data_IF_042065627747
#
_entry.id   IF_042065627747
#
_cell.length_a   1.000
_cell.length_b   1.000
_cell.length_c   1.000
_cell.angle_alpha   90.00
_cell.angle_beta   90.00
_cell.angle_gamma   90.00
#
_symmetry.space_group_name_H-M   'P 1'
#
loop_
_entity.id
_entity.type
_entity.pdbx_description
1 polymer ?
#
# COMPACT_ATOMS: atom_id res chain seq x y z
N UNK A 1 10.63 2.81 0.37
CA UNK A 1 11.68 3.46 2.06
C UNK A 1 12.67 4.67 1.08
N UNK A 2 13.44 3.77 -0.04
CA UNK A 2 14.38 4.50 -0.47
C UNK A 2 14.00 5.45 -1.34
N UNK A 3 12.72 5.10 -2.16
CA UNK A 3 12.55 6.27 -2.95
C UNK A 3 11.62 7.17 -2.01
N UNK A 4 11.04 6.66 -0.52
CA UNK A 4 10.50 7.55 0.10
C UNK A 4 10.93 8.41 0.40
N UNK A 5 12.80 8.91 0.89
CA UNK A 5 13.28 9.33 1.31
C UNK A 5 13.90 10.73 0.32
N UNK A 6 13.60 10.47 -0.59
CA UNK A 6 14.18 11.22 -1.80
C UNK A 6 12.93 11.93 -2.73
N UNK A 7 11.74 11.33 -2.33
CA UNK A 7 10.03 11.62 -2.46
C UNK A 7 9.71 12.84 -2.09
N UNK A 8 9.83 14.09 -1.63
CA UNK A 8 8.76 15.00 -1.18
C UNK A 8 8.69 16.37 -1.96
N UNK A 9 7.84 16.28 -2.86
CA UNK A 9 7.53 17.54 -3.69
C UNK A 9 7.42 19.13 -2.85
N UNK A 10 6.83 18.61 -1.76
CA UNK A 10 6.63 19.73 -0.63
C UNK A 10 7.55 20.36 0.46
N UNK A 11 7.86 19.43 0.67
CA UNK A 11 8.89 19.78 2.01
C UNK A 11 9.81 18.96 2.81
N UNK A 12 11.31 18.72 1.65
CA UNK A 12 12.14 17.79 1.68
C UNK A 12 12.94 17.43 3.03
N UNK A 13 12.68 18.43 4.03
CA UNK A 13 12.73 17.89 4.94
C UNK A 13 11.68 17.33 6.07
N UNK A 14 11.02 17.26 5.60
CA UNK A 14 9.74 16.11 6.50
C UNK A 14 9.72 14.81 6.34
N UNK A 15 10.19 14.40 4.92
CA UNK A 15 10.19 12.91 4.46
C UNK A 15 11.32 12.54 4.94
N UNK A 16 12.83 13.07 4.93
CA UNK A 16 14.07 12.32 5.55
C UNK A 16 13.82 12.93 7.26
N UNK A 17 12.97 13.39 7.69
CA UNK A 17 13.12 13.63 9.27
C UNK A 17 12.60 12.25 9.47
N UNK A 18 11.33 11.48 9.21
CA UNK A 18 10.72 10.41 9.57
C UNK A 18 11.41 9.04 9.39
N UNK A 19 12.36 8.80 8.59
CA UNK A 19 13.14 7.94 8.38
C UNK A 19 14.40 7.63 10.04
N UNK A 20 14.88 9.34 9.63
CA UNK A 20 15.91 9.46 10.28
C UNK A 20 15.70 9.32 11.73
N UNK A 21 14.47 10.29 12.26
CA UNK A 21 14.91 10.70 13.79
C UNK A 21 13.50 11.05 14.10
N UNK A 22 12.30 10.44 13.66
CA UNK A 22 10.58 10.26 14.19
C UNK A 22 10.68 8.98 14.04
N UNK A 23 9.52 8.22 12.92
CA UNK A 23 8.68 7.27 13.15
C UNK A 23 9.53 6.21 12.88
N UNK A 24 10.35 6.37 11.93
CA UNK A 24 10.71 5.12 11.34
C UNK A 24 12.37 4.64 12.34
N UNK A 25 13.03 5.82 12.67
CA UNK A 25 14.62 5.82 13.79
C UNK A 25 15.32 5.08 13.65
N UNK A 26 15.54 5.45 11.83
CA UNK A 26 17.27 4.56 11.26
C UNK A 26 18.04 5.06 12.13
N UNK A 27 18.04 6.35 12.35
CA UNK A 27 18.95 7.25 13.36
C UNK A 27 20.24 7.81 12.41
N UNK A 28 19.89 7.08 10.80
CA UNK A 28 21.23 7.57 10.36
C UNK A 28 20.74 7.95 8.99
N UNK A 29 21.17 8.91 8.31
CA UNK A 29 20.97 9.29 6.66
C UNK A 29 20.98 7.84 5.53
N UNK A 30 20.37 7.92 4.44
CA UNK A 30 20.12 7.03 3.42
C UNK A 30 21.79 6.56 2.80
N UNK A 31 22.68 7.65 3.01
CA UNK A 31 23.44 7.16 2.51
C UNK A 31 25.24 6.54 3.59
N UNK A 32 24.72 7.23 4.79
CA UNK A 32 25.42 5.97 6.19
C UNK A 32 25.02 4.91 6.26
N UNK A 33 23.42 4.88 5.97
CA UNK A 33 23.29 3.04 5.88
C UNK A 33 22.97 3.09 5.18
N UNK A 34 22.75 2.35 3.73
CA UNK A 34 21.94 2.21 2.87
C UNK A 34 21.33 0.90 3.15
N UNK A 35 21.82 -0.15 3.72
CA UNK A 35 20.78 -1.29 4.07
C UNK A 35 20.29 -1.43 4.48
N UNK A 36 19.92 -0.41 5.67
CA UNK A 36 19.03 -0.25 6.50
C UNK A 36 17.76 -0.03 5.88
N UNK A 37 17.50 0.87 5.25
CA UNK A 37 16.69 1.36 4.24
C UNK A 37 16.06 0.65 3.08
N UNK A 38 17.02 -0.14 2.65
CA UNK A 38 16.67 -1.36 2.04
C UNK A 38 15.78 -2.21 2.68
N UNK A 39 16.48 -2.61 3.40
CA UNK A 39 15.64 -3.57 4.23
C UNK A 39 14.31 -2.93 4.99
N UNK A 40 13.91 -2.09 5.45
CA UNK A 40 12.59 -1.31 5.31
C UNK A 40 12.04 -0.82 4.41
N UNK A 41 12.42 -1.18 3.09
CA UNK A 41 11.62 -1.16 1.51
C UNK A 41 10.67 -2.55 1.69
N UNK A 42 9.52 -2.36 1.66
CA UNK A 42 8.67 -3.41 1.14
C UNK A 42 8.38 -3.94 -0.17
N UNK A 43 8.80 -2.80 -0.94
CA UNK A 43 9.23 -3.31 -2.33
C UNK A 43 10.36 -4.26 -3.00
N UNK A 44 11.30 -4.44 -2.12
CA UNK A 44 12.31 -4.90 -2.36
C UNK A 44 12.19 -6.77 -1.98
N UNK A 45 10.96 -6.97 -1.11
CA UNK A 45 10.44 -8.35 -0.82
C UNK A 45 9.30 -8.77 -1.62
N UNK A 46 8.86 -7.80 -2.44
CA UNK A 46 7.45 -7.91 -2.95
C UNK A 46 7.28 -9.47 -3.72
N UNK A 47 8.66 -10.07 -3.84
CA UNK A 47 8.59 -11.16 -4.20
C UNK A 47 8.21 -12.46 -3.20
N UNK A 48 8.05 -12.18 -2.14
CA UNK A 48 7.98 -13.08 -0.97
C UNK A 48 6.60 -13.08 -0.62
N UNK A 49 5.58 -11.44 -1.02
CA UNK A 49 4.16 -11.13 -0.76
C UNK A 49 3.54 -12.64 -1.48
N UNK A 50 2.47 -13.33 -0.92
CA UNK A 50 1.71 -14.20 -1.30
C UNK A 50 0.71 -14.36 -1.36
N UNK A 51 -0.25 -13.24 -0.45
CA UNK A 51 -1.27 -12.61 -0.13
C UNK A 51 -2.05 -11.59 -0.78
N UNK A 52 -3.02 -11.38 -1.61
CA UNK A 52 -3.58 -11.14 -2.65
C UNK A 52 -3.86 -9.10 -1.80
N UNK A 53 -3.13 -8.20 -2.93
CA UNK A 53 -3.12 -7.03 -2.40
C UNK A 53 -4.36 -6.30 -2.69
N UNK A 54 -5.15 -5.44 -1.85
CA UNK A 54 -5.49 -3.85 -2.62
C UNK A 54 -5.18 -2.89 -2.15
N UNK A 55 -4.65 -1.98 -3.11
CA UNK A 55 -3.61 -0.98 -2.74
C UNK A 55 -4.46 0.15 -3.25
N UNK A 56 -4.76 1.01 -1.99
CA UNK A 56 -5.92 2.42 -2.30
C UNK A 56 -5.05 3.75 -1.72
N UNK A 57 -4.69 5.16 -2.47
CA UNK A 57 -4.90 6.17 -2.31
C UNK A 57 -5.16 7.63 -2.75
N UNK A 58 -5.19 8.53 -2.00
CA UNK A 58 -5.59 9.54 -2.88
C UNK A 58 -4.43 10.43 -3.12
N UNK A 59 -4.95 10.80 -4.77
CA UNK A 59 -3.83 11.42 -5.71
C UNK A 59 -3.41 12.79 -5.07
N UNK A 60 -4.16 13.39 -3.73
CA UNK A 60 -3.50 14.78 -3.42
C UNK A 60 -3.13 14.10 -2.26
N UNK A 61 -2.46 13.35 -1.67
CA UNK A 61 -1.19 12.65 -0.51
C UNK A 61 -0.10 13.46 -0.54
N UNK A 62 -0.11 14.36 0.03
CA UNK A 62 1.60 15.16 0.28
C UNK A 62 2.26 14.43 1.38
N UNK A 63 1.55 13.18 2.11
CA UNK A 63 2.53 12.69 3.75
C UNK A 63 3.09 11.71 2.81
N UNK A 64 2.13 10.51 1.88
CA UNK A 64 2.82 9.57 1.66
C UNK A 64 2.46 9.39 -0.03
N UNK A 65 3.07 10.30 -0.90
CA UNK A 65 3.19 10.35 -2.54
C UNK A 65 2.29 9.33 -3.02
N UNK A 66 1.42 9.04 -3.88
CA UNK A 66 0.77 7.97 -4.60
C UNK A 66 1.79 7.18 -5.11
N UNK A 67 2.92 7.61 -5.73
CA UNK A 67 3.96 6.96 -6.33
C UNK A 67 4.33 5.50 -5.24
N UNK A 68 4.47 5.98 -4.11
CA UNK A 68 4.79 4.88 -3.42
C UNK A 68 3.74 3.79 -3.55
N UNK A 69 2.57 3.50 -3.69
CA UNK A 69 2.04 2.17 -3.80
C UNK A 69 2.18 1.89 -5.35
N UNK A 70 2.28 2.81 -6.24
CA UNK A 70 2.65 3.07 -7.64
C UNK A 70 3.84 1.89 -7.92
N UNK A 71 4.53 1.98 -6.97
CA UNK A 71 5.97 1.31 -7.19
C UNK A 71 5.50 -0.11 -6.71
N UNK A 72 4.63 -0.40 -5.34
CA UNK A 72 4.60 -2.07 -5.04
C UNK A 72 3.70 -2.21 -5.94
N UNK A 73 2.67 -1.77 -6.52
CA UNK A 73 1.65 -2.40 -7.64
C UNK A 73 2.56 -2.90 -8.96
N UNK A 74 3.35 -2.33 -9.53
CA UNK A 74 4.02 -2.34 -10.44
C UNK A 74 5.15 -3.45 -10.13
N UNK A 75 5.69 -4.00 -8.95
CA UNK A 75 6.55 -4.86 -8.54
C UNK A 75 5.73 -5.95 -8.19
N UNK A 76 4.44 -6.27 -7.80
CA UNK A 76 3.43 -7.65 -7.31
C UNK A 76 3.28 -7.50 -9.28
N UNK A 77 2.66 -6.86 -10.17
CA UNK A 77 2.62 -7.22 -11.58
C UNK A 77 3.41 -7.76 -12.06
N UNK A 78 4.79 -7.10 -11.75
CA UNK A 78 5.46 -7.99 -12.37
C UNK A 78 6.00 -9.27 -12.13
N UNK A 79 5.62 -9.73 -11.04
CA UNK A 79 5.93 -10.73 -9.95
C UNK A 79 5.00 -11.57 -10.52
N UNK A 80 3.34 -11.26 -11.56
CA UNK A 80 2.69 -11.86 -11.60
C UNK A 80 1.52 -12.65 -10.34
N UNK A 81 1.76 -11.39 -9.63
CA UNK A 81 1.06 -11.30 -7.93
C UNK A 81 -0.67 -10.63 -8.60
N UNK A 82 -1.00 -11.12 -7.68
CA UNK A 82 -3.11 -10.78 -7.85
C UNK A 82 -2.75 -9.19 -6.86
N UNK A 83 -3.07 -8.38 -7.28
CA UNK A 83 -3.15 -7.01 -6.98
C UNK A 83 -4.26 -5.72 -7.67
N UNK A 84 -4.84 -4.92 -6.87
CA UNK A 84 -5.61 -3.86 -7.62
C UNK A 84 -4.96 -2.95 -7.07
N UNK A 85 -5.10 -2.02 -7.79
CA UNK A 85 -4.72 -0.14 -7.56
C UNK A 85 -6.07 0.81 -7.89
N UNK A 86 -6.44 1.51 -6.57
CA UNK A 86 -7.51 2.39 -6.50
C UNK A 86 -6.91 3.68 -6.16
N UNK A 87 -7.51 4.76 -7.30
CA UNK A 87 -6.96 6.23 -6.69
C UNK A 87 -8.12 6.91 -6.79
N UNK A 88 -8.37 8.04 -5.52
CA UNK A 88 -8.91 9.12 -5.37
C UNK A 88 -8.64 10.06 -6.14
N UNK A 89 -8.63 10.87 -6.94
CA UNK A 89 -8.20 11.97 -7.81
C UNK A 89 -8.55 13.22 -6.58
N UNK A 90 -9.43 13.51 -5.59
CA UNK A 90 -9.59 14.40 -4.51
C UNK A 90 -8.99 13.82 -3.54
N UNK A 91 -8.68 12.53 -2.92
CA UNK A 91 -8.48 12.32 -2.22
C UNK A 91 -6.83 12.50 -1.21
N UNK A 92 -6.94 13.04 0.00
CA UNK A 92 -5.65 13.33 0.39
C UNK A 92 -5.37 11.90 1.50
N UNK A 93 -4.15 12.47 2.43
CA UNK A 93 -3.88 11.60 3.08
C UNK A 93 -4.68 10.36 4.08
N UNK A 94 -5.88 11.16 4.74
CA UNK A 94 -6.76 10.48 5.38
C UNK A 94 -8.03 9.62 4.60
N UNK A 95 -7.93 9.41 3.31
CA UNK A 95 -8.65 8.93 2.21
C UNK A 95 -10.02 8.34 3.36
N UNK A 96 -11.03 8.37 2.09
CA UNK A 96 -11.53 9.08 1.01
C UNK A 96 -12.20 10.52 1.44
N UNK A 97 -11.82 11.52 0.93
CA UNK A 97 -12.41 12.54 1.86
C UNK A 97 -13.19 14.00 1.35
N UNK A 98 -13.66 13.75 -0.02
CA UNK A 98 -14.07 14.94 -0.37
C UNK A 98 -15.35 14.41 -0.97
N UNK A 99 -15.93 13.37 -1.09
CA UNK A 99 -17.57 13.51 -1.90
C UNK A 99 -17.87 11.94 -0.49
N UNK A 100 -19.79 12.13 -0.65
CA UNK A 100 -20.09 11.03 0.23
C UNK A 100 -20.02 9.74 -0.81
N UNK A 101 -20.31 10.01 -2.30
CA UNK A 101 -20.10 8.89 -3.28
C UNK A 101 -18.62 8.15 -2.99
N UNK A 102 -17.08 8.73 -3.25
CA UNK A 102 -15.85 8.23 -2.90
C UNK A 102 -16.11 7.67 -1.92
N UNK A 103 -16.97 7.91 -0.74
CA UNK A 103 -16.38 7.54 0.63
C UNK A 103 -17.52 6.04 0.46
N UNK A 104 -18.52 5.86 -0.14
CA UNK A 104 -19.63 4.72 -0.22
C UNK A 104 -18.72 3.60 -1.66
N UNK A 105 -17.72 4.24 -2.60
CA UNK A 105 -17.02 3.28 -3.15
C UNK A 105 -15.99 2.96 -2.54
N UNK A 106 -15.18 3.57 -1.61
CA UNK A 106 -13.95 2.93 -0.66
C UNK A 106 -14.03 2.15 -0.04
N UNK A 107 -15.76 2.28 0.97
CA UNK A 107 -16.10 0.99 2.06
C UNK A 107 -16.34 -0.13 1.08
N UNK A 108 -16.97 -0.05 -0.19
CA UNK A 108 -17.65 -1.05 -0.98
C UNK A 108 -16.37 -1.74 -1.36
N UNK A 109 -15.33 -1.15 -2.21
CA UNK A 109 -14.37 -2.04 -2.62
C UNK A 109 -13.84 -2.53 -1.36
N UNK A 110 -13.34 -2.50 -0.31
CA UNK A 110 -12.66 -2.96 0.94
C UNK A 110 -13.55 -4.19 1.07
N UNK A 111 -14.88 -3.83 1.14
CA UNK A 111 -15.91 -5.09 1.47
C UNK A 111 -15.80 -6.13 0.77
N UNK A 112 -15.91 -6.17 -0.76
CA UNK A 112 -16.00 -7.21 -1.92
C UNK A 112 -14.70 -7.78 -1.80
N UNK A 113 -13.45 -6.70 -1.52
CA UNK A 113 -12.27 -7.78 -1.67
C UNK A 113 -12.06 -8.73 -0.91
N UNK A 114 -12.41 -8.09 -0.07
CA UNK A 114 -12.63 -8.95 1.93
C UNK A 114 -13.82 -10.56 0.91
N UNK A 115 -14.92 -10.12 0.61
CA UNK A 115 -16.21 -10.63 0.32
C UNK A 115 -15.42 -12.12 -0.63
N UNK A 116 -14.93 -11.57 -1.31
CA UNK A 116 -13.91 -12.57 -2.67
C UNK A 116 -13.27 -13.39 -2.31
N UNK A 117 -11.96 -12.60 -1.24
CA UNK A 117 -10.62 -13.59 -0.77
C UNK A 117 -11.03 -14.59 0.50
N UNK A 118 -11.95 -14.25 1.57
CA UNK A 118 -12.26 -14.70 2.17
C UNK A 118 -13.54 -15.75 2.50
N UNK A 119 -14.42 -14.92 1.82
CA UNK A 119 -15.91 -15.83 1.75
C UNK A 119 -16.20 -16.87 0.55
N UNK A 120 -14.97 -16.85 -0.55
CA UNK A 120 -15.19 -18.53 -1.94
C UNK A 120 -14.27 -19.20 -0.64
N UNK A 121 -13.61 -19.49 0.14
CA UNK A 121 -13.04 -21.00 0.12
C UNK A 121 -14.34 -21.30 1.56
N UNK A 122 -15.01 -19.74 2.11
CA UNK A 122 -16.11 -20.78 3.19
C UNK A 122 -16.84 -21.48 2.28
N UNK A 123 -17.47 -21.19 1.31
CA UNK A 123 -18.11 -22.04 0.24
C UNK A 123 -18.03 -23.37 -0.13
N UNK A 124 -16.48 -22.99 -0.80
CA UNK A 124 -15.88 -24.59 -1.32
C UNK A 124 -16.01 -25.19 -0.07
N UNK A 125 -15.37 -25.06 1.52
CA UNK A 125 -15.14 -25.89 2.00
C UNK A 125 -16.77 -26.79 2.50
N UNK A 126 -17.89 -25.63 2.53
CA UNK A 126 -19.25 -26.23 2.86
C UNK A 126 -19.53 -27.24 2.14
N UNK A 127 -19.37 -26.83 1.08
CA UNK A 127 -19.77 -27.75 -0.09
C UNK A 127 -19.19 -29.17 -0.41
N UNK A 128 -17.66 -29.13 0.01
CA UNK A 128 -16.87 -30.26 0.12
C UNK A 128 -17.09 -31.03 1.79
N UNK A 129 -18.54 -30.63 2.08
CA UNK A 129 -18.68 -31.03 3.66
C UNK A 129 -20.14 -31.66 4.03
N UNK A 130 -20.70 -31.25 2.87
CA UNK A 130 -22.36 -32.05 2.71
C UNK A 130 -21.67 -33.67 2.56
N UNK A 131 -22.63 -34.68 3.22
CA UNK A 131 -22.73 -35.72 3.26
C UNK A 131 -23.47 -36.07 1.89
N UNK A 132 -22.95 -37.39 1.59
CA UNK A 132 -23.76 -38.13 0.32
C UNK A 132 -24.59 -38.68 0.83
#
# INVERSE_FOLDING_TARGET
MVSFYTDSPRLGVRNIHAPEKSQDRIGATLWQQPQKYIQHSAVMFADRIKTPLLLMCGEQDHNVPPRQLMEMYYALRRLGKEVEWVSYTNGGHGMPTTTVEEVKDYHKRIIDWYDSHLKGDLKKKSEEQKPE
#
